data_IF_226834676497
#
_entry.id   IF_226834676497
#
_cell.length_a   1.000
_cell.length_b   1.000
_cell.length_c   1.000
_cell.angle_alpha   90.00
_cell.angle_beta   90.00
_cell.angle_gamma   90.00
#
_symmetry.space_group_name_H-M   'P 1'
#
loop_
_entity.id
_entity.type
_entity.pdbx_description
1 polymer ?
#
# COMPACT_ATOMS: atom_id res chain seq x y z
N UNK A 1 -23.80 18.56 -12.67
CA UNK A 1 -22.69 17.48 -13.51
C UNK A 1 -22.48 16.61 -12.24
N UNK A 2 -22.54 15.95 -12.75
CA UNK A 2 -22.30 14.17 -11.83
C UNK A 2 -20.75 14.20 -11.99
N UNK A 3 -19.97 14.64 -10.93
CA UNK A 3 -18.73 13.98 -10.72
C UNK A 3 -18.21 12.43 -10.18
N UNK A 4 -17.54 11.88 -11.79
CA UNK A 4 -17.36 10.29 -11.53
C UNK A 4 -16.88 10.46 -10.61
N UNK A 5 -16.74 9.39 -9.58
CA UNK A 5 -15.79 9.36 -8.27
C UNK A 5 -14.99 8.25 -8.83
N UNK A 6 -13.39 8.97 -9.32
CA UNK A 6 -12.21 7.34 -9.21
C UNK A 6 -12.20 7.00 -7.75
N UNK A 7 -12.27 5.56 -7.70
CA UNK A 7 -12.00 4.76 -7.00
C UNK A 7 -10.66 3.87 -6.81
N UNK A 8 -9.67 4.36 -6.13
CA UNK A 8 -8.36 3.36 -5.87
C UNK A 8 -7.88 2.78 -5.05
N UNK A 9 -8.10 1.83 -4.88
CA UNK A 9 -7.55 0.42 -4.18
C UNK A 9 -6.58 -0.38 -4.09
N UNK A 10 -5.84 -0.97 -2.97
CA UNK A 10 -4.64 -1.70 -3.31
C UNK A 10 -5.36 -3.17 -3.85
N UNK A 11 -3.94 -3.71 -4.68
CA UNK A 11 -4.83 -4.78 -4.91
C UNK A 11 -4.18 -5.90 -4.15
N UNK A 12 -4.78 -7.44 -4.16
CA UNK A 12 -5.57 -8.32 -3.22
C UNK A 12 -3.89 -8.89 -3.02
N UNK A 13 -3.05 -9.26 -3.95
CA UNK A 13 -1.58 -9.70 -4.06
C UNK A 13 -0.27 -8.60 -3.52
N UNK A 14 -0.94 -7.69 -3.68
CA UNK A 14 0.21 -6.39 -2.87
C UNK A 14 -0.02 -6.77 -1.65
N UNK A 15 -1.49 -6.78 -0.79
CA UNK A 15 -2.01 -6.97 0.40
C UNK A 15 -1.34 -8.36 0.92
N UNK A 16 -1.18 -9.64 0.60
CA UNK A 16 -0.57 -10.48 0.88
C UNK A 16 1.09 -10.34 1.47
N UNK A 17 1.57 -9.77 0.41
CA UNK A 17 2.83 -9.95 1.05
C UNK A 17 3.07 -8.57 2.23
N UNK A 18 2.43 -7.96 2.67
CA UNK A 18 1.97 -7.28 3.89
C UNK A 18 2.07 -8.14 4.92
N UNK A 19 1.95 -8.87 5.17
CA UNK A 19 1.59 -10.03 6.21
C UNK A 19 3.32 -10.44 6.74
N UNK A 20 4.22 -10.12 5.77
CA UNK A 20 5.72 -10.89 6.27
C UNK A 20 6.36 -9.11 6.68
N UNK A 21 6.75 -9.58 7.88
CA UNK A 21 7.18 -8.56 9.42
C UNK A 21 8.46 -8.23 8.38
N UNK A 22 9.12 -9.08 7.63
CA UNK A 22 10.58 -8.36 6.95
C UNK A 22 10.13 -6.78 6.06
N UNK A 23 8.95 -7.25 5.15
CA UNK A 23 8.70 -6.29 4.18
C UNK A 23 8.33 -5.14 5.25
N UNK A 24 7.29 -5.28 6.31
CA UNK A 24 6.96 -4.12 6.90
C UNK A 24 8.21 -3.16 7.24
N UNK A 25 9.38 -4.28 8.14
CA UNK A 25 10.87 -3.48 8.54
C UNK A 25 11.29 -2.67 7.17
N UNK A 26 11.41 -3.20 5.99
CA UNK A 26 11.59 -2.69 4.55
C UNK A 26 10.81 -1.14 4.77
N UNK A 27 9.86 -1.56 4.79
CA UNK A 27 9.02 -0.07 4.64
C UNK A 27 9.41 1.06 5.53
N UNK A 28 9.46 0.57 6.59
CA UNK A 28 10.02 1.74 7.86
C UNK A 28 11.06 2.34 7.38
N UNK A 29 12.18 1.56 7.08
CA UNK A 29 12.94 1.93 6.38
C UNK A 29 13.58 3.04 5.71
N UNK A 30 12.23 2.75 4.64
CA UNK A 30 12.15 3.51 3.70
C UNK A 30 10.92 4.85 3.81
N UNK A 31 10.20 4.79 4.56
CA UNK A 31 9.73 5.57 5.06
C UNK A 31 9.03 6.40 5.76
N UNK A 32 10.17 6.09 7.35
CA UNK A 32 10.26 6.67 8.69
C UNK A 32 9.09 6.18 9.24
N UNK A 33 8.12 5.29 8.42
CA UNK A 33 6.38 4.76 9.06
C UNK A 33 6.79 3.59 9.87
N UNK A 34 6.36 3.84 11.14
CA UNK A 34 6.77 2.64 12.07
C UNK A 34 6.01 1.36 11.44
N UNK A 35 6.68 -0.04 12.04
CA UNK A 35 5.90 -0.89 11.29
C UNK A 35 4.64 -1.54 11.73
N UNK A 36 4.57 -1.15 13.12
CA UNK A 36 2.99 -1.36 14.27
C UNK A 36 1.97 -0.99 12.87
N UNK A 37 2.75 0.69 12.56
CA UNK A 37 1.48 1.65 12.17
C UNK A 37 1.18 0.96 10.95
N UNK A 38 1.77 0.50 9.85
CA UNK A 38 1.62 -0.52 8.78
C UNK A 38 0.72 -1.36 9.41
N UNK A 39 1.77 -2.47 10.38
CA UNK A 39 0.74 -3.86 10.22
C UNK A 39 -0.66 -3.17 10.82
N UNK A 40 -0.89 -2.52 12.23
CA UNK A 40 -2.44 -1.86 12.20
C UNK A 40 -3.42 -1.64 11.39
N UNK A 41 -2.93 -1.22 10.30
CA UNK A 41 -3.79 -0.38 9.17
C UNK A 41 -4.36 -1.64 8.24
N UNK A 42 -3.33 -2.96 8.19
CA UNK A 42 -3.39 -4.01 7.46
C UNK A 42 -4.53 -4.94 8.11
N UNK A 43 -4.26 -5.31 9.16
CA UNK A 43 -4.94 -5.62 10.39
C UNK A 43 -6.19 -5.08 10.30
N UNK A 44 -6.64 -3.85 10.04
CA UNK A 44 -7.87 -3.11 10.53
C UNK A 44 -8.56 -3.02 9.23
N UNK A 45 -7.96 -3.22 8.05
CA UNK A 45 -8.82 -3.40 6.85
C UNK A 45 -8.55 -1.33 6.15
N UNK A 46 -7.71 -1.02 6.78
CA UNK A 46 -7.81 0.81 6.81
C UNK A 46 -6.37 0.69 5.15
N UNK A 47 -6.78 -0.12 4.07
CA UNK A 47 -6.15 0.16 2.52
C UNK A 47 -5.47 1.69 2.05
N UNK A 48 -6.57 2.58 2.47
CA UNK A 48 -6.99 3.64 2.14
C UNK A 48 -4.91 4.69 2.62
N UNK A 49 -5.07 4.00 3.58
CA UNK A 49 -3.44 4.64 4.27
C UNK A 49 -2.29 4.05 3.52
N UNK A 50 -2.60 2.72 2.70
CA UNK A 50 -1.40 2.37 1.87
C UNK A 50 -1.73 2.73 0.80
N UNK A 51 -2.46 3.92 0.29
CA UNK A 51 -2.14 4.54 -1.14
C UNK A 51 -1.11 5.95 -1.01
N UNK A 52 -0.94 6.45 0.08
CA UNK A 52 -0.05 7.51 0.70
C UNK A 52 1.35 6.76 -0.54
N UNK A 53 1.51 7.84 -1.12
CA UNK A 53 2.66 7.67 -2.52
C UNK A 53 3.99 7.68 -1.89
N UNK A 54 4.71 7.56 -0.98
CA UNK A 54 5.72 6.94 -0.54
C UNK A 54 5.53 5.63 0.03
N UNK A 55 4.46 4.81 0.50
CA UNK A 55 3.88 3.69 1.21
C UNK A 55 4.27 3.25 -0.31
N UNK A 56 3.83 3.18 -1.17
CA UNK A 56 3.20 2.68 -3.03
C UNK A 56 4.62 2.29 -3.08
N UNK A 57 5.82 3.41 -3.33
CA UNK A 57 6.94 3.24 -3.33
C UNK A 57 7.83 2.47 -3.23
N UNK A 58 7.83 2.52 -1.63
CA UNK A 58 8.01 1.69 -0.80
C UNK A 58 7.82 0.40 -1.17
N UNK A 59 6.37 0.07 -1.54
CA UNK A 59 5.65 -1.70 -1.52
C UNK A 59 6.44 -1.92 -3.19
N UNK A 60 6.53 -0.87 -3.97
CA UNK A 60 6.96 -0.98 -5.48
C UNK A 60 8.46 -1.67 -5.72
N UNK A 61 9.05 -0.71 -4.77
CA UNK A 61 10.92 -1.27 -4.83
C UNK A 61 10.64 -2.75 -4.04
N UNK A 62 10.17 -3.31 -3.16
CA UNK A 62 10.41 -4.25 -2.76
C UNK A 62 9.71 -5.39 -3.60
N UNK A 63 8.76 -5.06 -4.23
CA UNK A 63 8.29 -6.16 -5.54
C UNK A 63 9.17 -6.00 -6.76
N UNK A 64 9.69 -5.06 -7.12
CA UNK A 64 10.10 -4.51 -8.34
C UNK A 64 8.97 -4.16 -9.15
N UNK A 65 8.38 -3.62 -9.17
CA UNK A 65 6.80 -3.27 -9.49
C UNK A 65 6.93 -1.42 -9.59
N UNK A 66 6.37 -1.42 -11.08
CA UNK A 66 5.37 0.64 -10.98
C UNK A 66 4.34 0.09 -10.12
N UNK A 67 4.21 1.65 -9.61
CA UNK A 67 3.22 1.60 -8.81
C UNK A 67 1.56 1.40 -9.33
N UNK A 68 1.82 2.02 -10.61
CA UNK A 68 0.07 1.72 -11.69
C UNK A 68 0.19 -0.02 -11.15
N UNK A 69 0.78 -0.59 -11.12
CA UNK A 69 0.80 -2.33 -11.12
C UNK A 69 0.52 -2.56 -9.70
N UNK A 70 0.34 -1.95 -8.36
CA UNK A 70 0.10 -2.46 -7.41
C UNK A 70 -1.15 -1.57 -6.98
N UNK A 71 -2.50 -1.10 -7.78
CA UNK A 71 -3.33 -0.64 -7.36
C UNK A 71 -4.41 -1.03 -8.22
N UNK A 72 -5.68 -0.91 -8.16
CA UNK A 72 -6.93 -0.71 -9.21
C UNK A 72 -7.81 0.38 -9.09
N UNK A 73 -7.52 0.61 -10.26
CA UNK A 73 -8.65 1.91 -10.61
C UNK A 73 -9.59 1.40 -11.29
N UNK A 74 -10.95 2.21 -9.86
CA UNK A 74 -12.44 2.13 -10.99
C UNK A 74 -12.59 3.40 -11.06
N UNK A 75 -13.42 2.75 -12.57
CA UNK A 75 -14.15 4.45 -12.98
C UNK A 75 -15.38 4.86 -13.00
#
# INVERSE_FOLDING_TARGET
MNSKVIKVTIKEDVLEVLNDDRVLASIFLMTNIKADTIYRWVKAGDYDKLLYYPVLLAIGHILSRDVYELVDVEM
#
